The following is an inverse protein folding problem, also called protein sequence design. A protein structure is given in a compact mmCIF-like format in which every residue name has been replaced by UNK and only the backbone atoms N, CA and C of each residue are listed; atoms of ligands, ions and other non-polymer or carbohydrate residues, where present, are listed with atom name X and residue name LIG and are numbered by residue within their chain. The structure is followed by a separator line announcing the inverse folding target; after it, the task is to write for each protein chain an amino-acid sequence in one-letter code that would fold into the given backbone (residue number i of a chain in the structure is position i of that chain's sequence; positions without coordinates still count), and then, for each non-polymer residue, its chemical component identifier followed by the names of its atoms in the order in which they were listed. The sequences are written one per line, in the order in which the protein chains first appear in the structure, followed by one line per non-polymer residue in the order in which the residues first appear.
data_IF_297312895937
#
_entry.id   IF_297312895937
#
_cell.length_a   1.000
_cell.length_b   1.000
_cell.length_c   1.000
_cell.angle_alpha   90.00
_cell.angle_beta   90.00
_cell.angle_gamma   90.00
#
_symmetry.space_group_name_H-M   'P 1'
#
loop_
_entity.id
_entity.type
_entity.pdbx_description
1 polymer ?
#
# COMPACT_ATOMS: atom_id res chain seq x y z
N UNK A 1 15.33 -4.80 13.85
CA UNK A 1 15.50 -5.19 12.75
C UNK A 1 15.27 -3.90 11.80
N UNK A 2 15.56 -3.81 10.66
CA UNK A 2 15.27 -2.89 9.68
C UNK A 2 14.21 -3.24 8.74
N UNK A 3 13.50 -2.50 8.50
CA UNK A 3 12.60 -3.10 7.69
C UNK A 3 13.12 -3.11 5.80
N UNK A 4 13.17 -4.16 5.34
CA UNK A 4 13.44 -4.20 3.99
C UNK A 4 13.05 -3.49 2.73
N UNK A 5 11.57 -3.42 3.08
CA UNK A 5 10.58 -2.54 2.10
C UNK A 5 10.23 -1.48 2.84
N UNK A 6 9.78 -0.32 2.49
CA UNK A 6 9.06 0.87 3.16
C UNK A 6 7.69 0.88 2.80
N UNK A 7 7.26 0.52 2.06
CA UNK A 7 6.01 0.26 1.88
C UNK A 7 5.84 -0.45 0.64
N UNK A 8 4.10 -1.33 1.12
CA UNK A 8 3.80 -2.42 0.53
C UNK A 8 2.40 -1.91 -0.14
N UNK A 9 2.00 -2.51 -1.21
CA UNK A 9 0.66 -2.23 -1.78
C UNK A 9 0.27 -3.51 -2.09
N UNK A 10 -1.35 -3.72 -1.32
CA UNK A 10 -1.61 -5.25 -2.04
C UNK A 10 -2.93 -4.60 -2.70
N UNK A 11 -2.96 -5.30 -3.68
CA UNK A 11 -3.17 -4.79 -5.07
C UNK A 11 -4.23 -6.29 -5.25
N UNK A 12 -5.66 -6.08 -5.66
CA UNK A 12 -6.91 -6.63 -5.91
C UNK A 12 -7.20 -7.29 -7.01
N UNK A 13 -6.81 -6.28 -7.90
CA UNK A 13 -7.34 -6.22 -9.26
C UNK A 13 -6.58 -5.40 -9.99
N UNK A 14 -6.86 -5.23 -11.74
CA UNK A 14 -6.04 -4.22 -12.31
C UNK A 14 -6.48 -2.83 -12.43
N UNK A 15 -8.10 -2.26 -11.97
CA UNK A 15 -8.26 -0.65 -11.53
C UNK A 15 -7.93 -0.46 -10.50
N UNK A 16 -7.32 -0.97 -9.42
CA UNK A 16 -6.53 -0.73 -8.56
C UNK A 16 -5.04 -0.49 -8.71
N UNK A 17 -4.72 -1.37 -9.34
CA UNK A 17 -3.37 -1.36 -10.11
C UNK A 17 -3.28 -0.20 -10.78
N UNK A 18 -4.04 0.19 -11.76
CA UNK A 18 -3.62 1.61 -12.48
C UNK A 18 -4.12 2.88 -11.90
N UNK A 19 -4.81 2.54 -10.91
CA UNK A 19 -5.22 3.68 -9.80
C UNK A 19 -3.86 4.16 -9.45
N UNK A 20 -3.21 2.96 -8.86
CA UNK A 20 -1.99 3.79 -7.62
C UNK A 20 -0.74 3.58 -8.16
N UNK A 21 -0.44 3.21 -9.29
CA UNK A 21 0.42 3.10 -10.58
C UNK A 21 1.41 4.08 -10.29
N UNK A 22 0.86 5.61 -10.29
CA UNK A 22 1.67 6.50 -10.28
C UNK A 22 2.36 7.07 -9.26
N UNK A 23 1.66 6.37 -7.68
CA UNK A 23 1.71 6.69 -6.62
C UNK A 23 3.32 5.69 -6.77
N UNK A 24 3.06 4.44 -6.92
CA UNK A 24 4.27 3.52 -6.89
C UNK A 24 5.96 4.19 -7.52
N UNK A 25 5.57 4.61 -8.71
CA UNK A 25 6.31 5.41 -9.92
C UNK A 25 6.98 6.48 -9.07
N UNK A 26 6.23 7.48 -8.71
CA UNK A 26 6.69 8.79 -7.82
C UNK A 26 7.35 8.29 -6.42
N UNK A 27 6.77 7.25 -5.66
CA UNK A 27 7.89 6.67 -4.81
C UNK A 27 8.88 6.29 -4.67
N UNK A 28 8.95 5.36 -5.74
CA UNK A 28 10.70 4.38 -6.12
C UNK A 28 11.53 5.46 -6.96
N UNK A 29 10.89 7.21 -7.05
CA UNK A 29 11.38 7.89 -7.94
C UNK A 29 12.15 9.39 -6.99
N UNK A 30 12.14 8.52 -5.59
CA UNK A 30 12.55 9.53 -4.34
C UNK A 30 13.26 8.06 -3.65
N UNK A 31 13.75 7.31 -3.65
CA UNK A 31 14.01 6.14 -3.65
C UNK A 31 13.93 5.52 -2.18
N UNK A 32 12.06 5.52 -2.27
CA UNK A 32 11.41 4.62 -1.17
C UNK A 32 11.45 3.25 -1.73
N UNK A 33 11.39 2.58 -1.18
CA UNK A 33 11.54 1.14 -1.21
C UNK A 33 10.23 0.70 -1.68
N UNK A 34 9.56 0.31 -2.38
CA UNK A 34 7.99 0.09 -3.08
C UNK A 34 8.03 -0.80 -3.75
N UNK A 35 6.93 -2.11 -2.98
CA UNK A 35 7.13 -3.35 -3.92
C UNK A 35 5.15 -3.10 -3.58
N UNK A 36 4.71 -4.00 -4.70
CA UNK A 36 3.48 -4.12 -4.89
C UNK A 36 3.24 -5.94 -5.18
N UNK A 37 2.00 -6.39 -4.33
CA UNK A 37 1.57 -7.67 -5.00
C UNK A 37 0.43 -7.35 -6.34
N UNK A 38 0.24 -7.88 -7.08
CA UNK A 38 -0.54 -7.77 -8.13
C UNK A 38 -0.67 -9.33 -8.68
N UNK A 39 -1.75 -9.91 -8.12
CA UNK A 39 -2.36 -11.46 -8.20
C UNK A 39 -3.87 -11.60 -7.53
N UNK A 40 -4.83 -12.48 -8.70
CA UNK A 40 -5.92 -13.00 -8.09
C UNK A 40 -5.68 -13.46 -6.76
N UNK A 41 -5.42 -13.69 -5.78
CA UNK A 41 -5.28 -14.02 -3.90
C UNK A 41 -6.30 -13.18 -3.26
N UNK A 42 -6.96 -13.58 -2.38
CA UNK A 42 -7.74 -13.73 -1.36
C UNK A 42 -7.38 -12.40 -0.63
N UNK A 43 -7.76 -11.69 -0.03
CA UNK A 43 -6.86 -10.36 0.57
C UNK A 43 -5.88 -10.74 2.04
N UNK A 44 -6.30 -11.92 2.63
CA UNK A 44 -6.06 -12.26 3.81
C UNK A 44 -4.67 -12.90 3.23
N UNK A 45 -4.60 -13.61 2.50
CA UNK A 45 -3.69 -13.96 1.36
C UNK A 45 -2.67 -13.44 1.27
N UNK A 46 -2.72 -11.71 0.23
CA UNK A 46 -2.17 -10.44 0.19
C UNK A 46 -1.58 -9.91 1.61
N UNK A 47 -2.10 -10.18 2.45
CA UNK A 47 -1.45 -9.13 4.07
C UNK A 47 -0.87 -10.55 4.76
N UNK A 48 -0.93 -11.42 4.42
CA UNK A 48 0.22 -12.60 5.33
C UNK A 48 1.39 -12.03 4.10
N UNK A 49 1.40 -11.98 3.21
CA UNK A 49 2.76 -12.16 1.71
C UNK A 49 3.38 -10.22 2.41
N UNK A 50 2.70 -9.58 2.65
CA UNK A 50 3.35 -8.17 2.84
C UNK A 50 3.88 -8.18 4.34
N UNK A 51 3.02 -8.78 4.95
CA UNK A 51 4.03 -9.07 6.72
C UNK A 51 4.67 -9.32 6.51
N UNK A 52 5.29 -11.10 5.98
CA UNK A 52 5.95 -11.58 5.84
C UNK A 52 7.69 -10.99 5.34
N UNK A 53 7.03 -9.68 4.01
CA UNK A 53 7.83 -8.97 3.76
C UNK A 53 8.55 -7.86 4.32
N UNK A 54 7.96 -7.63 5.62
CA UNK A 54 8.62 -7.06 6.72
C UNK A 54 8.72 -5.54 5.96
N UNK A 55 7.45 -5.44 5.53
CA UNK A 55 7.16 -3.90 5.33
C UNK A 55 6.94 -2.68 6.15
N UNK A 56 7.36 -1.40 6.14
CA UNK A 56 7.41 -0.29 7.42
C UNK A 56 5.71 -0.16 7.27
N UNK A 57 5.37 0.02 5.86
CA UNK A 57 4.14 0.69 5.62
C UNK A 57 3.07 -0.79 4.79
N UNK A 58 1.89 -0.74 4.62
CA UNK A 58 1.46 -1.43 3.74
C UNK A 58 0.02 -1.11 3.76
N UNK A 59 0.00 -1.03 2.33
CA UNK A 59 -1.56 0.55 1.87
C UNK A 59 -1.85 -0.67 0.83
N UNK A 60 -3.95 -0.59 1.25
CA UNK A 60 -4.54 -1.60 0.48
C UNK A 60 -6.21 -0.59 0.61
N UNK A 61 -7.25 -1.31 -0.08
CA UNK A 61 -8.19 -0.50 -0.03
C UNK A 61 -9.06 -1.86 0.69
N UNK A 62 -10.16 -1.37 2.16
CA UNK A 62 -11.11 -2.32 2.53
C UNK A 62 -12.37 -2.60 1.75
N UNK A 63 -12.88 -3.76 1.74
CA UNK A 63 -14.35 -3.94 0.76
C UNK A 63 -14.96 -2.47 0.79
N UNK A 64 -15.38 -1.80 1.67
CA UNK A 64 -16.13 -0.66 2.76
C UNK A 64 -15.43 0.40 1.57
N UNK A 65 -14.24 0.43 1.27
CA UNK A 65 -13.25 1.71 0.70
C UNK A 65 -13.52 1.34 -1.24
N UNK A 66 -13.74 0.13 -2.04
CA UNK A 66 -13.37 -0.26 -3.17
C UNK A 66 -14.79 0.67 -3.61
N UNK A 67 -14.52 1.33 -4.82
CA UNK A 67 -15.25 2.00 -5.50
C UNK A 67 -15.22 3.13 -5.17
N UNK A 68 -14.38 3.67 -4.26
CA UNK A 68 -14.22 5.33 -3.39
C UNK A 68 -12.63 5.49 -3.72
N UNK A 69 -12.21 6.82 -3.68
CA UNK A 69 -10.44 7.06 -3.33
C UNK A 69 -9.90 7.06 -1.94
N UNK A 70 -10.56 6.48 -1.37
CA UNK A 70 -9.82 6.13 -0.14
C UNK A 70 -9.22 4.60 0.17
N UNK A 71 -8.19 4.98 0.74
CA UNK A 71 -6.69 3.96 1.09
C UNK A 71 -6.90 3.48 1.98
N UNK A 72 -6.23 2.88 2.97
CA UNK A 72 -5.72 2.43 4.08
C UNK A 72 -4.46 2.22 4.34
N UNK A 73 -3.78 2.85 5.03
CA UNK A 73 -2.03 2.64 5.47
C UNK A 73 -2.08 2.39 6.54
N UNK A 74 -1.43 1.36 6.66
CA UNK A 74 -1.30 0.19 8.33
C UNK A 74 0.15 0.51 8.24
N UNK A 75 0.24 1.14 9.61
CA UNK A 75 1.91 0.78 10.22
C UNK A 75 1.63 0.06 12.06
N UNK A 76 2.28 -0.33 11.55
CA UNK A 76 2.32 -1.76 12.75
C UNK A 76 0.84 -2.14 13.18
N UNK A 77 0.48 -1.90 14.01
CA UNK A 77 -0.94 -2.39 14.70
C UNK A 77 -2.35 -1.23 14.22
N UNK A 78 -1.79 0.14 13.94
CA UNK A 78 -2.73 1.15 13.38
C UNK A 78 -2.71 1.47 11.62
N UNK A 79 -4.29 1.35 12.08
CA UNK A 79 -4.84 1.75 10.67
C UNK A 79 -5.37 3.11 10.27
N UNK A 80 -5.13 3.74 9.18
CA UNK A 80 -5.28 5.44 9.20
C UNK A 80 -5.73 5.58 7.59
N UNK A 81 -6.96 5.79 7.14
CA UNK A 81 -7.87 5.98 6.38
C UNK A 81 -7.40 7.19 5.45
N UNK A 82 -6.91 7.36 3.99
CA UNK A 82 -6.76 8.64 3.21
C UNK A 82 -7.23 8.59 1.95
N UNK A 83 -7.66 9.68 1.71
CA UNK A 83 -7.70 10.03 0.43
C UNK A 83 -6.60 9.93 -0.65
N UNK A 84 -6.80 9.41 -1.84
CA UNK A 84 -6.18 9.29 -3.20
C UNK A 84 -4.47 10.68 -3.10
N UNK A 85 -6.07 11.41 -3.34
CA UNK A 85 -4.94 12.92 -2.98
C UNK A 85 -4.04 13.04 -1.91
N UNK A 86 -4.03 12.50 -1.03
CA UNK A 86 -3.52 12.60 0.20
C UNK A 86 -2.52 11.59 0.24
N UNK A 87 -2.49 10.58 -0.30
CA UNK A 87 -1.85 9.05 0.13
C UNK A 87 -0.31 9.74 -0.28
N UNK A 88 -0.12 9.88 -1.32
CA UNK A 88 1.56 10.21 -1.26
C UNK A 88 2.32 10.71 -0.36
N UNK A 89 1.77 12.18 0.02
CA UNK A 89 2.78 13.12 0.79
C UNK A 89 2.30 12.40 2.10
N UNK A 90 1.51 11.71 2.62
CA UNK A 90 1.05 10.99 3.73
C UNK A 90 1.93 9.85 3.76
N UNK A 91 2.23 9.11 3.05
CA UNK A 91 3.34 7.93 3.04
C UNK A 91 4.69 8.74 3.08
N UNK A 92 4.87 9.66 2.52
CA UNK A 92 6.19 10.06 3.32
C UNK A 92 6.13 10.70 4.67
N UNK A 93 5.09 11.34 5.12
CA UNK A 93 5.13 11.61 6.48
C UNK A 93 4.98 10.46 7.92
N UNK A 94 5.09 9.36 7.35
CA UNK A 94 4.66 8.11 7.84
C UNK A 94 5.79 7.21 8.03
N UNK A 95 6.70 7.36 7.36
CA UNK A 95 8.08 6.76 7.08
C UNK A 95 9.45 7.53 7.63
#
# INVERSE_FOLDING_TARGET
MENDIDVYFLIENEKQYETIRPIIYSLRSQNISTEYNYKTKKFKKLLVDATKANAKLIIFQQLDQQGTNNWTIKKDKNNNIFNLNELNYKIKDML
#
